data_IF_666337016638
#
_entry.id   IF_666337016638
#
_cell.length_a   1.000
_cell.length_b   1.000
_cell.length_c   1.000
_cell.angle_alpha   90.00
_cell.angle_beta   90.00
_cell.angle_gamma   90.00
#
_symmetry.space_group_name_H-M   'P 1'
#
loop_
_entity.id
_entity.type
_entity.pdbx_description
1 polymer ?
#
# COMPACT_ATOMS: atom_id res chain seq x y z
N UNK A 1 12.82 -22.92 -4.38
CA UNK A 1 12.18 -22.45 -3.16
C UNK A 1 12.80 -21.98 -2.33
N UNK A 2 13.81 -21.14 -1.37
CA UNK A 2 14.46 -20.81 -0.64
C UNK A 2 13.89 -21.37 0.82
N UNK A 3 14.93 -21.88 1.87
CA UNK A 3 14.59 -22.53 2.77
C UNK A 3 14.38 -21.47 3.90
N UNK A 4 13.23 -21.16 4.38
CA UNK A 4 13.56 -20.32 5.67
C UNK A 4 13.68 -20.51 6.40
N UNK A 5 14.33 -21.70 7.32
CA UNK A 5 14.19 -21.98 8.52
C UNK A 5 15.87 -21.65 8.91
N UNK A 6 16.21 -21.28 9.75
CA UNK A 6 17.84 -20.33 10.10
C UNK A 6 17.97 -19.16 9.37
N UNK A 7 17.12 -18.34 9.02
CA UNK A 7 16.72 -16.84 8.70
C UNK A 7 16.42 -16.00 10.07
N UNK A 8 17.17 -14.41 10.03
CA UNK A 8 17.07 -14.19 11.29
C UNK A 8 15.19 -13.52 11.01
N UNK A 9 15.08 -12.49 11.94
CA UNK A 9 13.64 -12.28 12.09
C UNK A 9 13.28 -11.12 10.79
N UNK A 10 14.44 -10.42 10.18
CA UNK A 10 14.93 -9.24 9.23
C UNK A 10 14.44 -10.06 7.80
N UNK A 11 15.08 -10.91 7.91
CA UNK A 11 15.32 -11.62 6.44
C UNK A 11 13.86 -12.30 6.45
N UNK A 12 13.58 -13.17 7.34
CA UNK A 12 11.80 -13.76 7.50
C UNK A 12 10.80 -12.51 6.80
N UNK A 13 11.09 -11.67 7.64
CA UNK A 13 9.68 -10.61 7.08
C UNK A 13 10.18 -9.93 5.78
N UNK A 14 11.52 -9.69 5.49
CA UNK A 14 11.77 -9.53 4.18
C UNK A 14 11.23 -10.69 2.84
N UNK A 15 11.59 -11.41 3.23
CA UNK A 15 11.11 -12.66 2.59
C UNK A 15 9.09 -12.86 2.11
N UNK A 16 8.72 -12.94 3.75
CA UNK A 16 7.06 -12.73 3.31
C UNK A 16 7.00 -11.56 2.49
N UNK A 17 7.32 -10.25 3.08
CA UNK A 17 7.19 -8.95 2.55
C UNK A 17 6.95 -9.39 0.82
N UNK A 18 8.42 -9.53 0.03
CA UNK A 18 8.50 -9.80 -1.26
C UNK A 18 7.39 -10.71 -1.58
N UNK A 19 7.50 -11.99 -0.98
CA UNK A 19 6.64 -13.02 -1.38
C UNK A 19 5.20 -12.96 -1.43
N UNK A 20 4.65 -12.40 -0.65
CA UNK A 20 3.45 -11.68 -0.38
C UNK A 20 3.21 -10.44 -1.45
N UNK A 21 3.77 -9.05 -1.46
CA UNK A 21 3.81 -8.62 -2.74
C UNK A 21 3.74 -8.85 -4.21
N UNK A 22 4.35 -9.94 -4.60
CA UNK A 22 4.23 -10.49 -5.89
C UNK A 22 3.15 -11.25 -5.82
N UNK A 23 2.73 -12.12 -5.05
CA UNK A 23 1.54 -12.57 -5.35
C UNK A 23 0.21 -11.89 -5.12
N UNK A 24 0.08 -11.04 -4.88
CA UNK A 24 -0.99 -9.69 -4.76
C UNK A 24 -0.94 -9.05 -5.99
N UNK A 25 0.23 -8.82 -6.72
CA UNK A 25 0.44 -8.02 -8.04
C UNK A 25 0.08 -8.64 -9.20
N UNK A 26 0.89 -10.45 -8.91
CA UNK A 26 0.26 -11.27 -10.06
C UNK A 26 -1.51 -11.14 -9.72
N UNK A 27 -2.41 -11.43 -9.13
CA UNK A 27 -3.54 -11.35 -8.60
C UNK A 27 -4.20 -10.55 -9.04
N UNK A 28 -4.04 -9.30 -8.66
CA UNK A 28 -4.12 -8.13 -9.55
C UNK A 28 -4.41 -8.21 -10.36
N UNK A 29 -3.25 -8.01 -11.08
CA UNK A 29 -3.28 -8.30 -13.03
C UNK A 29 -3.66 -9.23 -13.93
N UNK A 30 -4.31 -10.30 -12.75
CA UNK A 30 -5.19 -11.28 -13.63
C UNK A 30 -6.47 -11.00 -13.36
N UNK A 31 -7.28 -10.17 -12.26
CA UNK A 31 -8.05 -9.38 -12.27
C UNK A 31 -8.68 -8.55 -12.64
N UNK A 32 -7.91 -7.80 -13.17
CA UNK A 32 -7.84 -5.80 -12.92
C UNK A 32 -7.44 -5.77 -14.49
N UNK A 33 -8.65 -4.62 -14.87
CA UNK A 33 -8.00 -4.04 -16.11
C UNK A 33 -6.76 -2.77 -16.32
N UNK A 34 -6.51 -2.11 -15.25
CA UNK A 34 -5.92 -1.56 -14.50
C UNK A 34 -4.52 -1.73 -13.86
N UNK A 35 -3.35 -1.93 -14.83
CA UNK A 35 -2.45 -1.67 -13.77
C UNK A 35 -1.74 -1.06 -12.83
N UNK A 36 -1.50 -1.55 -11.03
CA UNK A 36 -1.28 -0.62 -10.65
C UNK A 36 -0.40 -1.52 -9.66
N UNK A 37 0.88 -0.08 -9.50
CA UNK A 37 2.52 -0.46 -8.77
C UNK A 37 2.08 -0.46 -7.51
N UNK A 38 2.47 -1.32 -6.69
CA UNK A 38 2.74 -1.35 -5.39
C UNK A 38 3.27 0.09 -4.72
N UNK A 39 3.73 0.91 -5.58
CA UNK A 39 4.28 2.32 -5.05
C UNK A 39 2.69 3.04 -5.24
N UNK A 40 2.37 2.65 -6.11
CA UNK A 40 0.80 3.41 -6.44
C UNK A 40 -0.73 3.25 -4.99
N UNK A 41 -0.30 1.45 -4.89
CA UNK A 41 -0.80 0.73 -3.85
C UNK A 41 -0.81 1.70 -2.59
N UNK A 42 0.20 1.84 -2.44
CA UNK A 42 0.70 2.81 -1.04
C UNK A 42 0.05 4.25 -1.04
N UNK A 43 0.60 5.18 -2.04
CA UNK A 43 -0.10 6.41 -2.11
C UNK A 43 -1.82 6.13 -1.97
N UNK A 44 -2.36 5.56 -2.48
CA UNK A 44 -4.09 5.50 -2.49
C UNK A 44 -4.43 5.28 -0.95
N UNK A 45 -3.37 4.30 -0.28
CA UNK A 45 -3.76 3.61 0.61
C UNK A 45 -3.89 5.42 1.74
N UNK A 46 -2.73 5.95 1.52
CA UNK A 46 -2.90 7.32 2.16
C UNK A 46 -3.44 8.57 1.59
N UNK A 47 -3.76 8.26 0.25
CA UNK A 47 -4.87 9.53 0.22
C UNK A 47 -6.50 9.10 1.15
N UNK A 48 -6.71 7.75 0.60
CA UNK A 48 -8.09 6.99 1.09
C UNK A 48 -8.79 7.91 0.93
N UNK A 49 -9.82 8.24 1.89
CA UNK A 49 -11.26 8.99 1.61
C UNK A 49 -11.20 10.83 1.64
N UNK A 50 -9.69 11.06 2.05
CA UNK A 50 -9.45 11.96 2.32
C UNK A 50 -8.93 13.12 0.71
N UNK A 51 -8.31 14.27 1.03
CA UNK A 51 -8.39 14.66 0.21
C UNK A 51 -6.88 16.09 0.29
N UNK A 52 -5.70 14.79 0.87
CA UNK A 52 -4.50 15.27 1.34
C UNK A 52 -3.79 16.68 0.09
N UNK A 53 -2.96 17.20 0.60
CA UNK A 53 -1.95 17.66 -0.63
C UNK A 53 -1.07 16.95 -0.96
N UNK A 54 -0.31 17.06 -2.32
CA UNK A 54 0.65 16.49 -2.48
C UNK A 54 1.58 15.97 -1.75
N UNK A 55 2.18 17.35 -1.23
CA UNK A 55 3.28 17.84 -0.16
C UNK A 55 2.94 16.69 1.06
N UNK A 56 2.17 16.46 1.77
CA UNK A 56 1.54 15.68 2.59
C UNK A 56 1.98 14.19 2.13
N UNK A 57 1.30 13.45 1.00
CA UNK A 57 1.57 12.72 0.90
C UNK A 57 2.75 12.26 0.71
N UNK A 58 3.62 13.07 -0.22
CA UNK A 58 5.08 13.02 -0.09
C UNK A 58 6.05 12.79 1.24
N UNK A 59 5.07 13.40 2.25
CA UNK A 59 5.84 13.22 3.31
C UNK A 59 5.65 11.79 4.15
N UNK A 60 4.49 11.49 3.59
CA UNK A 60 3.71 10.49 4.55
C UNK A 60 4.44 8.71 3.64
N UNK A 61 4.95 8.80 2.49
CA UNK A 61 5.30 7.78 1.53
C UNK A 61 6.91 7.62 2.08
N UNK A 62 7.39 8.63 2.19
CA UNK A 62 8.91 8.76 2.24
C UNK A 62 9.80 8.59 1.10
N UNK A 63 8.94 9.62 -0.32
CA UNK A 63 9.90 9.49 -1.00
C UNK A 63 10.08 10.98 -1.48
N UNK A 64 10.73 11.55 -2.05
CA UNK A 64 11.04 12.62 -2.99
C UNK A 64 9.77 13.45 -3.14
N UNK A 65 9.52 14.96 -3.29
CA UNK A 65 8.16 15.29 -3.86
C UNK A 65 8.29 15.45 -5.66
N UNK A 66 9.50 14.90 -6.22
CA UNK A 66 9.67 15.08 -7.47
C UNK A 66 8.84 13.48 -7.63
N UNK A 67 9.14 12.32 -6.89
CA UNK A 67 9.20 11.35 -7.34
C UNK A 67 7.48 11.06 -6.62
N UNK A 68 7.07 11.72 -5.87
CA UNK A 68 5.50 11.27 -5.93
C UNK A 68 4.49 12.11 -6.88
N UNK A 69 5.00 13.43 -7.38
CA UNK A 69 4.58 14.04 -8.24
C UNK A 69 4.17 13.19 -9.66
N UNK A 70 5.42 12.56 -10.10
CA UNK A 70 5.59 11.53 -11.18
C UNK A 70 4.40 10.54 -10.84
N UNK A 71 4.16 9.99 -9.72
CA UNK A 71 3.68 9.06 -9.55
C UNK A 71 1.94 9.20 -9.50
N UNK A 72 1.86 10.28 -8.83
CA UNK A 72 0.51 11.25 -8.78
C UNK A 72 0.01 11.05 -10.64
N UNK A 73 1.26 11.82 -11.20
CA UNK A 73 0.84 12.37 -12.63
C UNK A 73 0.14 10.38 -13.37
N UNK A 74 1.26 9.80 -13.06
CA UNK A 74 0.84 8.45 -13.79
C UNK A 74 -0.18 7.88 -13.57
N UNK A 75 -0.66 8.55 -12.39
CA UNK A 75 -2.33 7.63 -11.39
C UNK A 75 -3.51 8.68 -11.63
N UNK A 76 -3.35 9.85 -12.43
CA UNK A 76 -4.02 10.79 -13.28
C UNK A 76 -4.18 10.00 -14.69
N UNK A 77 -2.94 9.81 -15.27
CA UNK A 77 -3.18 9.08 -16.68
C UNK A 77 -4.28 7.93 -16.48
N UNK A 78 -4.07 7.09 -15.74
CA UNK A 78 -4.78 5.70 -15.29
C UNK A 78 -6.51 6.25 -14.84
N UNK A 79 -6.59 7.15 -14.46
CA UNK A 79 -8.09 7.81 -13.68
C UNK A 79 -8.36 7.40 -12.55
N UNK A 80 -7.31 6.95 -11.52
CA UNK A 80 -7.13 6.52 -10.53
C UNK A 80 -7.35 7.62 -9.42
N UNK A 81 -6.85 8.90 -9.45
CA UNK A 81 -6.84 10.01 -8.96
C UNK A 81 -7.60 11.17 -9.12
N UNK A 82 -7.52 12.32 -8.67
CA UNK A 82 -7.89 13.69 -9.63
C UNK A 82 -7.37 14.61 -8.76
N UNK A 83 -6.91 15.68 -9.47
CA UNK A 83 -6.18 16.70 -8.25
C UNK A 83 -6.65 18.07 -8.30
N UNK A 84 -7.03 19.14 -7.51
CA UNK A 84 -7.75 20.16 -7.57
C UNK A 84 -6.45 20.91 -7.04
N UNK A 85 -7.33 22.31 -7.38
CA UNK A 85 -6.40 23.17 -6.29
C UNK A 85 -6.77 23.56 -4.66
N UNK A 86 -6.07 23.83 -3.80
CA UNK A 86 -6.30 24.10 -2.90
C UNK A 86 -7.20 25.67 -2.69
N UNK A 87 -8.44 25.61 -1.85
CA UNK A 87 -9.52 26.79 -2.18
C UNK A 87 -8.61 28.14 -1.46
N UNK A 88 -7.73 27.94 -0.42
CA UNK A 88 -7.20 29.22 0.37
C UNK A 88 -5.96 29.34 -0.35
N UNK A 89 -5.01 28.35 -1.07
CA UNK A 89 -3.96 28.83 -1.92
C UNK A 89 -3.61 27.68 -3.45
N UNK A 90 -4.28 28.39 -4.23
CA UNK A 90 -4.02 28.29 -5.43
C UNK A 90 -2.52 27.25 -6.20
N UNK A 91 -1.41 27.35 -5.38
CA UNK A 91 -0.35 26.99 -5.41
C UNK A 91 -0.23 25.32 -4.92
N UNK A 92 -1.43 25.26 -3.98
CA UNK A 92 -1.14 23.83 -3.46
C UNK A 92 -2.43 23.08 -4.03
N UNK A 93 -1.99 21.52 -4.74
CA UNK A 93 -1.97 20.98 -4.94
C UNK A 93 -2.89 19.65 -4.10
N UNK A 94 -3.89 19.54 -4.08
CA UNK A 94 -4.91 18.37 -3.29
C UNK A 94 -5.23 17.22 -4.29
N UNK A 95 -5.07 16.06 -3.90
CA UNK A 95 -5.14 14.44 -4.72
C UNK A 95 -6.41 13.90 -3.90
N UNK A 96 -7.13 13.26 -5.00
CA UNK A 96 -8.89 12.27 -4.27
C UNK A 96 -8.60 11.51 -4.88
N UNK A 97 -8.72 10.28 -4.66
CA UNK A 97 -9.61 8.89 -5.61
C UNK A 97 -10.48 9.27 -5.78
N UNK A 98 -10.50 8.69 -7.13
CA UNK A 98 -11.81 9.12 -8.29
C UNK A 98 -12.87 7.96 -7.35
N UNK A 99 -13.44 7.67 -8.71
CA UNK A 99 -14.99 6.45 -8.17
C UNK A 99 -13.84 5.34 -9.13
N UNK A 100 -13.42 4.95 -9.77
CA UNK A 100 -12.19 4.35 -10.35
C UNK A 100 -11.66 3.71 -9.41
N UNK A 101 -10.23 5.00 -8.57
CA UNK A 101 -9.65 4.81 -7.54
C UNK A 101 -9.70 3.82 -6.70
N UNK A 102 -11.54 4.62 -6.14
CA UNK A 102 -12.17 3.62 -4.85
C UNK A 102 -12.44 2.51 -5.45
N UNK A 103 -12.81 1.79 -6.20
CA UNK A 103 -13.49 0.39 -6.24
C UNK A 103 -11.94 -0.01 -6.66
N UNK A 104 -11.11 0.38 -7.29
CA UNK A 104 -9.84 -0.47 -7.31
C UNK A 104 -9.66 -0.77 -6.15
N UNK A 105 -9.96 0.27 -5.40
CA UNK A 105 -8.91 0.24 -3.84
C UNK A 105 -9.65 -0.67 -2.88
N UNK A 106 -11.10 -1.22 -3.08
CA UNK A 106 -11.89 -1.90 -2.60
C UNK A 106 -12.00 -3.24 -3.32
N UNK A 107 -11.48 -3.29 -4.69
CA UNK A 107 -11.78 -4.56 -5.26
C UNK A 107 -10.17 -5.39 -4.70
N UNK A 108 -9.28 -4.57 -4.08
CA UNK A 108 -7.79 -4.78 -3.85
C UNK A 108 -7.76 -5.09 -2.25
N UNK A 109 -8.95 -4.80 -1.59
CA UNK A 109 -9.11 -5.14 0.11
C UNK A 109 -9.43 -6.42 -0.03
N UNK A 110 -10.70 -6.51 -1.13
CA UNK A 110 -10.64 -8.36 -0.80
C UNK A 110 -9.79 -9.59 -1.67
N UNK A 111 -8.96 -8.65 -2.18
CA UNK A 111 -7.99 -9.78 -3.01
C UNK A 111 -7.44 -9.88 -1.71
N UNK A 112 -6.67 -8.59 -1.04
CA UNK A 112 -5.84 -8.84 0.06
C UNK A 112 -6.57 -10.36 1.32
N UNK A 113 -7.42 -10.27 1.57
CA UNK A 113 -8.70 -10.56 2.76
C UNK A 113 -8.83 -12.40 2.01
N UNK A 114 -9.00 -12.43 0.67
CA UNK A 114 -8.82 -13.92 0.24
C UNK A 114 -7.43 -14.36 0.35
N UNK A 115 -6.57 -13.61 0.34
CA UNK A 115 -5.20 -14.18 0.58
C UNK A 115 -4.78 -14.21 1.81
N UNK A 116 -5.23 -13.65 2.85
CA UNK A 116 -5.44 -13.57 4.30
C UNK A 116 -6.06 -15.12 4.50
N UNK A 117 -7.25 -14.90 4.23
CA UNK A 117 -7.64 -16.59 4.35
C UNK A 117 -6.90 -17.78 3.70
N UNK A 118 -6.22 -17.55 2.77
CA UNK A 118 -5.50 -18.62 2.55
C UNK A 118 -4.26 -19.24 3.22
N UNK A 119 -3.78 -18.24 3.79
CA UNK A 119 -2.78 -18.29 4.73
C UNK A 119 -3.22 -18.93 5.73
N UNK A 120 -4.61 -18.49 6.41
CA UNK A 120 -5.03 -18.86 8.09
C UNK A 120 -5.42 -20.47 7.48
N UNK A 121 -6.03 -20.84 6.36
CA UNK A 121 -6.12 -22.47 5.95
C UNK A 121 -5.28 -22.88 5.64
N UNK A 122 -3.55 -22.45 5.67
CA UNK A 122 -2.51 -23.46 5.62
C UNK A 122 -1.60 -23.18 7.02
N UNK A 123 -2.11 -22.49 7.60
CA UNK A 123 -1.02 -22.21 9.33
C UNK A 123 -2.27 -21.96 10.69
N UNK A 124 -3.52 -22.13 10.08
CA UNK A 124 -4.42 -21.85 11.33
C UNK A 124 -4.59 -20.32 11.54
N UNK A 125 -6.04 -19.82 12.06
CA UNK A 125 -6.40 -18.70 12.32
C UNK A 125 -5.96 -18.32 13.61
N UNK A 126 -5.61 -18.97 14.47
CA UNK A 126 -5.09 -18.79 15.57
C UNK A 126 -3.77 -17.55 15.49
N UNK A 127 -2.99 -18.41 14.38
CA UNK A 127 -1.55 -18.18 14.08
C UNK A 127 -1.68 -17.13 13.73
N UNK A 128 -2.34 -17.19 12.34
CA UNK A 128 -2.41 -15.86 11.54
C UNK A 128 -2.79 -14.15 12.60
N UNK A 129 -3.92 -14.44 13.70
CA UNK A 129 -4.30 -13.47 14.83
C UNK A 129 -3.51 -13.07 15.60
N UNK A 130 -2.44 -14.03 15.86
CA UNK A 130 -1.31 -13.84 16.83
C UNK A 130 -0.01 -13.05 15.88
N UNK A 131 -0.10 -13.42 15.00
CA UNK A 131 1.04 -12.93 13.71
C UNK A 131 0.80 -11.34 13.61
N UNK A 132 -0.47 -11.07 13.20
CA UNK A 132 -0.99 -9.65 13.25
C UNK A 132 -0.77 -8.82 14.15
N UNK A 133 -1.29 -9.24 15.67
CA UNK A 133 -0.91 -8.77 16.67
C UNK A 133 0.08 -8.35 17.35
N UNK A 134 1.12 -9.10 17.25
CA UNK A 134 2.80 -9.28 17.46
C UNK A 134 3.33 -7.89 15.98
N UNK A 135 2.78 -7.93 14.88
CA UNK A 135 3.42 -7.06 13.83
C UNK A 135 2.90 -5.69 14.70
N UNK A 136 1.41 -5.77 15.29
CA UNK A 136 1.03 -4.61 15.63
C UNK A 136 1.05 -3.61 17.07
N UNK A 137 2.43 -4.45 17.61
CA UNK A 137 3.09 -3.87 18.87
C UNK A 137 3.60 -3.14 18.33
N UNK A 138 3.96 -1.97 19.70
CA UNK A 138 5.41 -1.48 19.81
C UNK A 138 6.06 -2.70 20.02
N UNK A 139 7.48 -2.40 19.31
CA UNK A 139 8.69 -3.46 19.50
C UNK A 139 9.57 -2.81 20.32
N UNK A 140 9.07 -1.45 20.75
CA UNK A 140 10.48 -0.98 21.53
C UNK A 140 11.65 -0.06 20.84
N UNK A 141 11.38 -0.13 19.29
CA UNK A 141 12.48 0.57 19.14
C UNK A 141 12.13 1.81 19.29
N UNK A 142 12.95 2.93 18.94
CA UNK A 142 13.13 4.07 19.26
C UNK A 142 13.46 4.34 17.81
N UNK A 143 12.01 5.79 17.34
CA UNK A 143 12.12 5.86 15.77
C UNK A 143 13.44 7.03 15.88
N UNK A 144 14.27 6.91 15.11
CA UNK A 144 15.68 7.39 14.74
C UNK A 144 15.16 9.17 14.34
N UNK A 145 14.23 9.02 13.22
CA UNK A 145 13.58 10.14 12.72
C UNK A 145 13.82 11.45 13.71
N UNK A 146 14.29 12.34 13.25
CA UNK A 146 14.11 13.42 14.23
C UNK A 146 12.56 14.74 13.48
#
# INVERSE_FOLDING_TARGET
MQEMSGLDLIDLLGERHFGLRRIAEELWNERGDVAISNSEWFVMTRIGSGEPTIAEVSRQVDITRQATHKLIRKMLEKGLVAVSDDERNRKVKRVRLTELGYKCYENNEELKAELEARIAEAIGTDKVAALKAILAMDWGLKNRET
#
